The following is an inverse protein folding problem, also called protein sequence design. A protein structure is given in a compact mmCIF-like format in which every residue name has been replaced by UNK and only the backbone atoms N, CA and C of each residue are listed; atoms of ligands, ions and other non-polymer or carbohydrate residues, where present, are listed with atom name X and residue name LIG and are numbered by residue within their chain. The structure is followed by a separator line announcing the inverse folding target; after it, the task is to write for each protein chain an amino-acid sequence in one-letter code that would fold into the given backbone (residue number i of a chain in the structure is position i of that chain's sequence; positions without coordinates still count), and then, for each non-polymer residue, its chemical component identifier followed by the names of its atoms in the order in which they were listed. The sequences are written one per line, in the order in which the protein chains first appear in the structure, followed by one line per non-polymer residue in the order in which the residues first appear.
data_IF_316894974818
#
_entry.id   IF_316894974818
#
_cell.length_a   1.000
_cell.length_b   1.000
_cell.length_c   1.000
_cell.angle_alpha   90.00
_cell.angle_beta   90.00
_cell.angle_gamma   90.00
#
_symmetry.space_group_name_H-M   'P 1'
#
loop_
_entity.id
_entity.type
_entity.pdbx_description
1 polymer ?
#
# COMPACT_ATOMS: atom_id res chain seq x y z
N UNK A 1 0.57 6.32 15.07
CA UNK A 1 0.38 5.82 13.28
C UNK A 1 -0.57 5.12 12.79
N UNK A 2 -1.30 4.20 13.30
CA UNK A 2 -2.02 3.23 12.49
C UNK A 2 -3.50 4.08 12.94
N UNK A 3 -3.52 4.97 14.07
CA UNK A 3 -4.69 5.09 14.52
C UNK A 3 -5.04 6.95 13.36
N UNK A 4 -3.91 7.48 13.00
CA UNK A 4 -3.44 8.48 12.76
C UNK A 4 -4.17 8.17 10.85
N UNK A 5 -3.49 6.79 10.50
CA UNK A 5 -3.96 6.59 9.39
C UNK A 5 -5.08 6.16 8.91
N UNK A 6 -5.55 5.81 9.92
CA UNK A 6 -7.29 5.12 9.51
C UNK A 6 -7.88 6.48 9.70
N UNK A 7 -7.49 7.43 10.44
CA UNK A 7 -8.53 8.57 10.80
C UNK A 7 -8.42 9.82 9.91
N UNK A 8 -6.82 9.53 8.85
CA UNK A 8 -6.75 9.87 7.33
C UNK A 8 -7.52 9.64 6.26
N UNK A 9 -7.74 8.23 6.76
CA UNK A 9 -8.20 7.53 5.64
C UNK A 9 -9.54 7.86 5.90
N UNK A 10 -10.32 7.53 6.86
CA UNK A 10 -12.11 7.89 6.80
C UNK A 10 -12.07 9.40 6.88
N UNK A 11 -11.09 9.81 6.84
CA UNK A 11 -11.65 11.72 6.41
C UNK A 11 -11.46 11.96 5.00
N UNK A 12 -10.57 11.13 4.31
CA UNK A 12 -10.13 11.67 2.88
C UNK A 12 -11.62 10.88 2.13
N UNK A 13 -11.45 9.34 2.70
CA UNK A 13 -12.53 8.73 1.75
C UNK A 13 -13.74 9.60 1.11
N UNK A 14 -14.50 10.69 1.79
CA UNK A 14 -15.08 11.16 1.35
C UNK A 14 -14.98 12.34 -0.12
N UNK A 15 -13.66 12.65 -0.01
CA UNK A 15 -13.11 13.04 -1.61
C UNK A 15 -12.67 12.52 -2.27
N UNK A 16 -11.93 11.03 -2.16
CA UNK A 16 -11.81 10.49 -3.29
C UNK A 16 -12.41 10.66 -4.60
N UNK A 17 -12.04 10.65 -5.91
CA UNK A 17 -12.00 10.72 -6.81
C UNK A 17 -12.75 12.52 -7.19
N UNK A 18 -12.80 13.44 -6.36
CA UNK A 18 -13.40 14.96 -6.22
C UNK A 18 -12.23 15.55 -6.75
N UNK A 19 -12.79 16.31 -7.79
CA UNK A 19 -12.26 17.67 -7.93
C UNK A 19 -11.86 18.92 -6.95
N UNK A 20 -10.48 19.30 -7.30
CA UNK A 20 -9.83 20.04 -6.18
C UNK A 20 -10.69 21.44 -5.68
N UNK A 21 -11.48 21.85 -6.38
CA UNK A 21 -12.45 23.11 -6.39
C UNK A 21 -13.17 22.46 -5.21
N UNK A 22 -13.91 21.34 -5.57
CA UNK A 22 -14.83 20.43 -4.56
C UNK A 22 -14.14 19.92 -3.02
N UNK A 23 -12.86 19.69 -3.01
CA UNK A 23 -12.17 19.42 -1.99
C UNK A 23 -11.93 20.42 -1.22
N UNK A 24 -11.24 21.97 -1.95
CA UNK A 24 -11.24 23.28 -1.42
C UNK A 24 -12.80 23.65 -1.10
N UNK A 25 -13.57 23.68 -0.97
CA UNK A 25 -15.35 23.90 -0.85
C UNK A 25 -15.34 23.01 0.22
N UNK A 26 -15.63 22.18 0.80
CA UNK A 26 -15.89 21.10 1.37
C UNK A 26 -14.93 20.53 2.35
N UNK A 27 -13.55 20.68 2.49
CA UNK A 27 -12.68 20.13 3.55
C UNK A 27 -13.31 20.76 5.01
N UNK A 28 -14.33 20.36 5.29
CA UNK A 28 -14.61 20.56 6.74
C UNK A 28 -15.24 19.76 7.66
N UNK A 29 -15.09 19.52 8.88
CA UNK A 29 -15.36 18.81 9.98
C UNK A 29 -16.98 18.69 9.83
N UNK A 30 -17.79 19.77 9.67
CA UNK A 30 -19.02 20.11 9.52
C UNK A 30 -19.55 19.34 8.30
N UNK A 31 -18.86 18.98 7.05
CA UNK A 31 -19.28 18.49 5.88
C UNK A 31 -18.95 17.14 6.05
N UNK A 32 -18.16 16.68 6.27
CA UNK A 32 -17.82 15.27 6.62
C UNK A 32 -18.38 14.81 7.88
N UNK A 33 -19.17 14.96 8.61
CA UNK A 33 -19.78 14.56 9.50
C UNK A 33 -21.63 14.46 9.22
N UNK A 34 -21.64 15.33 8.22
CA UNK A 34 -23.18 15.22 7.97
C UNK A 34 -23.60 15.02 6.18
N UNK A 35 -22.83 14.94 5.83
CA UNK A 35 -22.90 14.66 4.23
C UNK A 35 -22.41 13.17 3.73
N UNK A 36 -23.21 12.06 3.65
CA UNK A 36 -22.63 11.01 3.08
C UNK A 36 -22.69 11.11 1.65
N UNK A 37 -21.38 10.82 1.15
CA UNK A 37 -20.91 10.94 -0.20
C UNK A 37 -21.94 9.68 -0.97
N UNK A 38 -22.92 9.96 -2.18
CA UNK A 38 -23.36 9.43 -3.00
C UNK A 38 -22.56 7.60 -3.04
N UNK A 39 -21.19 7.69 -2.63
CA UNK A 39 -20.21 6.33 -2.45
C UNK A 39 -20.54 5.79 -1.10
N UNK A 40 -20.10 4.56 -1.40
CA UNK A 40 -20.48 3.23 -0.48
C UNK A 40 -20.25 3.21 1.08
N UNK A 41 -19.29 4.34 1.47
CA UNK A 41 -18.32 4.54 2.55
C UNK A 41 -19.26 5.44 3.86
N UNK A 42 -19.79 5.26 5.03
CA UNK A 42 -20.22 5.90 5.66
C UNK A 42 -19.31 7.11 6.33
N UNK A 43 -20.05 8.20 6.79
CA UNK A 43 -18.98 9.33 7.16
C UNK A 43 -17.97 8.69 8.14
N UNK A 44 -17.38 8.85 8.14
CA UNK A 44 -16.56 8.40 9.58
C UNK A 44 -15.67 6.41 9.29
N UNK A 45 -15.84 6.04 7.98
CA UNK A 45 -15.30 4.23 8.13
C UNK A 45 -14.06 4.59 7.52
N UNK A 46 -13.19 3.52 7.44
CA UNK A 46 -12.36 3.76 6.86
C UNK A 46 -12.46 2.75 5.66
N UNK A 47 -11.86 3.07 4.62
CA UNK A 47 -11.54 2.10 3.16
C UNK A 47 -10.16 0.54 3.50
N UNK A 48 -10.10 0.55 2.16
CA UNK A 48 -9.09 -0.73 1.78
C UNK A 48 -7.73 -0.24 2.58
N UNK A 49 -7.86 1.04 2.27
CA UNK A 49 -6.07 1.36 2.80
C UNK A 49 -6.13 1.09 4.07
N UNK A 50 -6.50 1.14 5.40
CA UNK A 50 -6.77 0.99 6.65
C UNK A 50 -6.74 -0.48 7.10
N UNK A 51 -8.00 -1.20 5.97
CA UNK A 51 -7.80 -2.66 6.28
C UNK A 51 -6.61 -3.21 5.64
N UNK A 52 -6.21 -3.50 4.61
CA UNK A 52 -4.92 -3.37 4.30
C UNK A 52 -3.83 -3.44 4.91
N UNK A 53 -3.88 -2.43 5.51
CA UNK A 53 -2.34 -1.62 6.21
C UNK A 53 -2.98 -2.60 7.77
N UNK A 54 -3.93 -2.66 8.27
CA UNK A 54 -3.54 -3.98 9.68
C UNK A 54 -3.26 -5.43 9.28
N UNK A 55 -3.83 -5.82 7.93
CA UNK A 55 -3.30 -7.03 7.48
C UNK A 55 -1.92 -7.40 7.12
N UNK A 56 -1.40 -5.75 6.62
CA UNK A 56 0.21 -5.80 6.75
C UNK A 56 1.01 -6.03 8.43
N UNK A 57 0.10 -5.39 9.05
CA UNK A 57 0.89 -5.45 10.42
C UNK A 57 0.80 -6.62 11.16
N UNK A 58 -0.02 -6.99 10.58
CA UNK A 58 -0.26 -8.45 11.43
C UNK A 58 0.07 -9.59 11.06
N UNK A 59 0.69 -9.66 9.35
CA UNK A 59 1.69 -10.40 9.11
C UNK A 59 3.17 -10.15 9.61
N UNK A 60 3.41 -8.71 9.60
CA UNK A 60 4.68 -8.42 10.33
C UNK A 60 4.98 -8.67 11.89
N UNK A 61 3.81 -9.20 12.12
CA UNK A 61 3.83 -9.51 14.07
C UNK A 61 3.90 -10.56 13.72
N UNK A 62 3.22 -11.75 12.46
CA UNK A 62 3.15 -13.47 12.92
C UNK A 62 3.58 -14.32 12.32
N UNK A 63 4.25 -13.50 11.00
CA UNK A 63 5.17 -14.17 9.82
C UNK A 63 6.72 -13.16 9.63
N UNK A 64 7.85 -14.03 10.89
CA UNK A 64 9.15 -13.35 10.88
C UNK A 64 9.71 -13.68 9.61
N UNK A 65 9.38 -14.89 8.51
CA UNK A 65 10.16 -14.93 6.94
C UNK A 65 9.78 -14.46 5.75
N UNK A 66 8.24 -13.25 6.78
CA UNK A 66 8.04 -12.26 5.42
C UNK A 66 7.50 -13.13 4.35
N UNK A 67 6.53 -13.57 4.52
CA UNK A 67 6.38 -15.14 3.27
C UNK A 67 4.84 -14.23 2.64
N UNK A 68 4.92 -14.10 1.54
CA UNK A 68 3.95 -13.91 0.83
C UNK A 68 2.80 -14.60 0.53
N UNK A 69 2.70 -15.22 0.36
CA UNK A 69 1.52 -16.77 0.90
C UNK A 69 0.66 -16.34 2.49
N UNK A 70 1.33 -15.98 3.19
CA UNK A 70 0.64 -15.90 4.57
C UNK A 70 0.11 -14.28 4.54
N UNK A 71 0.71 -13.58 3.88
CA UNK A 71 0.23 -12.13 4.08
C UNK A 71 -0.86 -12.17 2.72
N UNK A 72 -1.13 -13.23 1.80
CA UNK A 72 -2.27 -13.08 0.81
C UNK A 72 -3.34 -13.35 1.42
N UNK A 73 -3.05 -14.46 2.07
CA UNK A 73 -4.07 -15.06 2.96
C UNK A 73 -5.04 -14.23 3.85
N UNK A 74 -4.07 -13.43 4.39
CA UNK A 74 -4.58 -12.73 5.12
C UNK A 74 -5.08 -11.54 4.80
N UNK A 75 -4.76 -10.96 3.50
CA UNK A 75 -5.55 -10.05 2.86
C UNK A 75 -7.21 -10.89 2.19
N UNK A 76 -6.92 -11.92 1.77
CA UNK A 76 -8.52 -12.73 1.22
C UNK A 76 -9.49 -12.75 2.29
N UNK A 77 -8.33 -13.33 3.70
CA UNK A 77 -9.38 -13.47 4.56
C UNK A 77 -10.19 -12.12 5.28
N UNK A 78 -9.71 -10.81 5.70
CA UNK A 78 -9.69 -9.90 5.83
C UNK A 78 -10.56 -8.96 4.65
N UNK A 79 -10.75 -9.68 3.56
CA UNK A 79 -11.28 -8.61 2.65
C UNK A 79 -12.65 -8.46 2.85
N UNK A 80 -13.13 -6.97 3.13
CA UNK A 80 -14.81 -6.55 2.83
C UNK A 80 -14.80 -5.67 1.81
N UNK A 81 -16.08 -6.23 0.64
CA UNK A 81 -16.20 -5.61 -0.34
C UNK A 81 -16.79 -3.73 0.23
N UNK A 82 -17.68 -3.49 1.20
CA UNK A 82 -17.63 -2.08 1.08
C UNK A 82 -16.55 -1.54 1.42
N UNK A 83 -15.23 -1.61 1.58
CA UNK A 83 -14.28 -1.02 2.35
C UNK A 83 -13.57 -0.48 1.00
N UNK A 84 -14.31 -0.36 -0.17
CA UNK A 84 -13.76 0.30 -1.35
C UNK A 84 -12.84 -0.19 -1.92
N UNK A 85 -12.30 -1.20 -2.33
CA UNK A 85 -11.09 -1.68 -3.03
C UNK A 85 -11.44 -1.36 -4.39
N UNK A 86 -10.61 -1.17 -5.35
CA UNK A 86 -10.18 -1.01 -6.34
C UNK A 86 -10.29 -2.37 -6.85
N UNK A 87 -11.14 -1.99 -8.15
CA UNK A 87 -11.52 -3.44 -9.17
C UNK A 87 -10.78 -4.28 -9.33
N UNK A 88 -8.99 -4.03 -9.63
CA UNK A 88 -8.59 -5.07 -9.84
C UNK A 88 -8.02 -6.08 -8.80
N UNK A 89 -7.37 -5.28 -7.59
CA UNK A 89 -7.51 -5.71 -6.22
C UNK A 89 -8.64 -6.52 -5.23
N UNK A 90 -9.81 -6.29 -5.78
CA UNK A 90 -10.59 -6.98 -5.33
C UNK A 90 -10.91 -8.20 -6.17
N UNK A 91 -10.78 -8.32 -7.68
CA UNK A 91 -10.83 -9.65 -8.55
C UNK A 91 -9.55 -10.23 -8.02
N UNK A 92 -8.35 -9.93 -7.49
CA UNK A 92 -7.24 -11.04 -7.03
C UNK A 92 -7.62 -11.68 -5.63
N UNK A 93 -8.06 -10.60 -4.81
CA UNK A 93 -8.36 -10.83 -3.55
C UNK A 93 -9.85 -12.01 -3.45
N UNK A 94 -11.32 -11.85 -4.42
CA UNK A 94 -11.80 -12.93 -4.37
C UNK A 94 -11.70 -13.97 -5.30
N UNK A 95 -10.86 -13.98 -6.32
CA UNK A 95 -10.49 -14.71 -7.11
C UNK A 95 -9.29 -15.74 -6.22
N UNK A 96 -8.66 -15.64 -5.76
CA UNK A 96 -7.55 -16.13 -4.50
C UNK A 96 -8.46 -16.95 -3.75
N UNK A 97 -9.38 -16.59 -3.07
CA UNK A 97 -10.09 -17.20 -1.91
C UNK A 97 -11.33 -18.12 -2.36
N UNK A 98 -11.41 -17.90 -4.15
CA UNK A 98 -12.52 -18.87 -4.37
C UNK A 98 -11.58 -20.29 -4.60
N UNK A 99 -10.11 -20.26 -5.58
CA UNK A 99 -9.43 -21.19 -5.79
C UNK A 99 -8.29 -21.57 -5.21
N UNK A 100 -7.68 -20.81 -4.24
CA UNK A 100 -6.40 -21.10 -4.03
C UNK A 100 -5.58 -21.04 -5.19
N UNK A 101 -4.42 -21.97 -4.42
CA UNK A 101 -3.14 -22.25 -5.40
C UNK A 101 -2.33 -21.05 -4.87
N UNK A 102 -1.45 -20.95 -5.82
CA UNK A 102 -0.06 -19.93 -5.57
C UNK A 102 -0.73 -18.90 -6.04
N UNK A 103 -0.37 -17.73 -5.06
CA UNK A 103 -0.56 -16.47 -4.92
C UNK A 103 -0.11 -15.35 -6.30
N UNK A 104 1.29 -16.06 -6.52
CA UNK A 104 1.86 -15.47 -7.79
C UNK A 104 1.04 -15.02 -9.00
N UNK A 105 0.28 -16.07 -9.44
CA UNK A 105 -0.41 -16.42 -10.23
C UNK A 105 -1.40 -15.48 -10.37
N UNK A 106 -1.73 -14.62 -9.49
CA UNK A 106 -3.20 -13.79 -9.18
C UNK A 106 -3.18 -12.40 -9.44
N UNK A 107 -1.57 -11.73 -9.07
CA UNK A 107 -1.88 -10.62 -9.48
C UNK A 107 -1.26 -9.82 -10.54
N UNK A 108 -1.43 -10.52 -11.68
CA UNK A 108 -1.28 -10.03 -13.05
C UNK A 108 -2.57 -10.77 -13.53
N UNK A 109 -3.68 -11.10 -12.51
CA UNK A 109 -4.99 -11.76 -13.66
C UNK A 109 -6.01 -10.62 -14.54
N UNK A 110 -6.01 -9.53 -14.07
CA UNK A 110 -6.34 -8.46 -14.54
C UNK A 110 -5.32 -7.51 -15.51
N UNK A 111 -4.01 -7.41 -15.18
CA UNK A 111 -3.60 -6.79 -15.83
C UNK A 111 -2.34 -7.92 -15.98
N UNK A 112 -1.85 -7.94 -17.44
CA UNK A 112 -0.46 -8.87 -17.78
C UNK A 112 0.82 -8.47 -17.37
N UNK A 113 1.18 -7.10 -17.41
CA UNK A 113 2.03 -6.76 -16.60
C UNK A 113 2.38 -6.55 -15.11
N UNK A 114 0.59 -6.19 -14.63
CA UNK A 114 0.66 -6.65 -12.98
C UNK A 114 0.05 -5.08 -13.18
N UNK A 115 -1.18 -4.69 -11.91
CA UNK A 115 -1.32 -3.23 -11.61
C UNK A 115 -0.23 -2.22 -11.01
N UNK A 116 -0.29 -0.94 -11.12
CA UNK A 116 0.40 0.10 -10.94
C UNK A 116 -0.06 1.04 -9.94
N UNK A 117 -1.35 0.32 -9.59
CA UNK A 117 -2.33 1.23 -8.68
C UNK A 117 -1.91 1.54 -7.13
N UNK A 118 -2.54 2.95 -6.72
CA UNK A 118 -2.03 3.36 -5.23
C UNK A 118 -1.93 1.87 -4.19
N UNK A 119 -2.73 1.01 -4.28
CA UNK A 119 -2.84 -0.32 -3.45
C UNK A 119 -1.63 -0.64 -2.65
N UNK A 120 -0.79 -0.72 -3.47
CA UNK A 120 0.53 -1.64 -3.04
C UNK A 120 1.18 -0.36 -2.06
N UNK A 121 0.79 0.69 -2.32
CA UNK A 121 2.03 2.11 -1.96
C UNK A 121 1.06 2.32 -0.25
N UNK A 122 -0.43 2.76 -0.11
CA UNK A 122 -1.27 2.98 0.53
C UNK A 122 -1.35 1.88 2.41
N UNK A 123 -0.90 0.82 1.94
CA UNK A 123 -0.71 -0.15 2.68
C UNK A 123 0.80 -0.30 3.74
N UNK A 124 1.43 0.24 3.36
CA UNK A 124 2.87 -0.10 3.92
C UNK A 124 3.62 0.55 4.62
N UNK A 125 2.73 1.58 5.51
CA UNK A 125 2.99 1.98 6.66
C UNK A 125 3.73 1.40 7.73
N UNK A 126 3.41 0.03 8.17
CA UNK A 126 4.23 -0.90 9.33
C UNK A 126 5.53 -1.28 8.45
N UNK A 127 5.28 -1.78 7.62
CA UNK A 127 6.77 -1.85 7.10
C UNK A 127 7.84 -0.78 7.19
N UNK A 128 7.62 0.47 6.75
CA UNK A 128 8.74 1.51 7.14
C UNK A 128 8.79 1.72 8.88
N UNK A 129 7.88 1.36 9.57
CA UNK A 129 8.19 1.63 10.84
C UNK A 129 9.03 0.31 11.69
N UNK A 130 8.51 -1.04 11.13
CA UNK A 130 9.48 -1.89 11.78
C UNK A 130 10.69 -2.22 11.05
N UNK A 131 11.02 -1.93 9.79
CA UNK A 131 12.43 -1.29 9.17
C UNK A 131 12.98 -0.09 9.39
N UNK A 132 12.67 0.57 9.83
CA UNK A 132 13.25 2.37 9.60
C UNK A 132 14.52 2.17 9.58
N UNK A 133 15.45 1.24 10.30
CA UNK A 133 17.04 1.39 10.50
C UNK A 133 17.26 0.23 9.47
N UNK A 134 16.90 -0.75 9.17
CA UNK A 134 17.11 -2.02 7.74
C UNK A 134 16.87 -1.67 6.38
N UNK A 135 17.42 -0.78 6.28
CA UNK A 135 17.04 -0.83 4.30
C UNK A 135 16.85 -2.00 3.43
N UNK A 136 17.43 -2.96 3.91
CA UNK A 136 17.20 -4.32 2.96
C UNK A 136 16.10 -5.03 3.27
N UNK A 137 15.54 -4.99 4.59
CA UNK A 137 14.55 -5.72 5.11
C UNK A 137 13.39 -4.75 4.40
N UNK A 138 13.44 -3.41 4.90
CA UNK A 138 12.42 -2.72 4.04
C UNK A 138 12.22 -2.95 2.52
N UNK A 139 12.91 -2.95 1.88
CA UNK A 139 13.10 -2.92 0.72
C UNK A 139 12.23 -4.45 -0.18
N UNK A 140 12.71 -5.57 0.93
CA UNK A 140 12.24 -6.68 0.74
C UNK A 140 10.68 -7.21 1.41
N UNK A 141 10.52 -6.54 1.98
CA UNK A 141 8.95 -6.46 2.58
C UNK A 141 7.86 -6.02 2.10
N UNK A 142 8.53 -4.75 1.60
CA UNK A 142 7.89 -3.57 0.48
C UNK A 142 7.16 -4.52 -0.61
N UNK A 143 8.67 -4.65 -1.45
CA UNK A 143 8.64 -5.43 -2.63
C UNK A 143 7.46 -7.19 -2.13
N UNK A 144 7.53 -7.49 -0.96
CA UNK A 144 6.71 -8.97 -1.46
C UNK A 144 5.41 -8.63 -1.04
N UNK A 145 5.09 -7.58 -0.35
CA UNK A 145 3.78 -6.38 -0.06
C UNK A 145 3.43 -6.72 -1.03
N UNK A 146 3.49 -5.52 -2.55
CA UNK A 146 3.03 -5.11 -2.89
C UNK A 146 3.26 -6.38 -4.24
N UNK A 147 3.73 -7.42 -4.36
CA UNK A 147 3.57 -8.05 -5.63
C UNK A 147 2.91 -9.25 -5.32
N UNK A 148 1.88 -9.29 -4.08
CA UNK A 148 0.79 -10.36 -3.73
C UNK A 148 -0.64 -9.35 -5.00
N UNK A 149 -0.71 -8.50 -4.98
CA UNK A 149 -1.57 -7.66 -5.62
C UNK A 149 -1.35 -6.84 -6.66
N UNK A 150 -0.03 -6.14 -7.02
CA UNK A 150 0.41 -5.56 -7.87
C UNK A 150 1.75 -5.67 -8.36
N UNK A 151 1.79 -6.34 -9.29
CA UNK A 151 3.21 -7.32 -9.87
C UNK A 151 3.90 -6.01 -10.45
N UNK A 152 3.29 -4.84 -11.02
CA UNK A 152 3.82 -4.19 -11.77
C UNK A 152 5.19 -3.11 -10.86
N UNK A 153 5.99 -3.41 -11.56
CA UNK A 153 7.52 -2.48 -11.65
C UNK A 153 7.11 -1.12 -10.56
N UNK A 154 6.23 -0.47 -10.76
CA UNK A 154 5.95 0.82 -10.39
C UNK A 154 5.19 1.08 -9.32
N UNK A 155 4.62 -0.13 -9.35
CA UNK A 155 3.93 -0.46 -7.98
C UNK A 155 4.67 -0.64 -6.64
N UNK A 156 5.67 -1.69 -7.07
CA UNK A 156 6.39 -2.48 -6.11
C UNK A 156 7.63 -1.31 -5.55
N UNK A 157 8.22 -0.34 -6.49
CA UNK A 157 9.01 0.55 -6.20
C UNK A 157 8.08 2.08 -5.65
N UNK A 158 7.03 2.20 -5.95
CA UNK A 158 5.87 3.40 -5.33
C UNK A 158 5.85 2.46 -3.75
N UNK A 159 5.78 1.31 -3.50
CA UNK A 159 5.48 0.89 -2.17
C UNK A 159 6.84 0.55 -1.22
N UNK A 160 7.64 0.64 -2.13
CA UNK A 160 9.15 0.57 -0.89
C UNK A 160 9.07 2.37 -0.60
N UNK A 161 9.34 3.15 -1.93
CA UNK A 161 9.13 4.74 -1.34
C UNK A 161 8.37 4.98 -0.54
N UNK A 162 7.14 4.76 -0.54
CA UNK A 162 6.22 4.81 0.89
C UNK A 162 6.51 4.61 1.80
N UNK A 163 7.21 3.36 1.99
CA UNK A 163 8.01 2.45 3.43
C UNK A 163 9.03 3.63 3.64
N UNK A 164 10.07 3.83 2.64
CA UNK A 164 11.14 4.90 2.86
C UNK A 164 11.06 6.30 3.66
N UNK A 165 9.67 6.76 2.91
CA UNK A 165 9.51 7.70 3.30
C UNK A 165 8.81 8.37 5.20
N UNK A 166 7.85 6.86 5.51
CA UNK A 166 7.47 6.68 6.76
C UNK A 166 8.65 6.37 7.54
N UNK A 167 9.77 5.38 6.73
CA UNK A 167 11.37 4.89 7.83
C UNK A 167 11.85 6.44 8.20
N UNK A 168 11.90 7.19 6.73
CA UNK A 168 12.60 8.45 6.81
C UNK A 168 11.95 9.52 7.89
N UNK A 169 10.70 9.82 8.42
CA UNK A 169 10.47 10.93 8.99
C UNK A 169 10.60 10.23 10.37
N UNK A 170 10.16 8.75 11.05
CA UNK A 170 10.46 7.87 12.67
C UNK A 170 11.79 8.49 12.70
N UNK A 171 12.76 8.70 11.81
CA UNK A 171 14.49 8.74 12.11
C UNK A 171 14.76 10.33 12.39
N UNK A 172 13.78 11.25 11.75
CA UNK A 172 13.76 12.42 12.76
C UNK A 172 14.57 13.43 11.32
N UNK A 173 14.22 12.88 10.26
CA UNK A 173 14.84 13.40 9.22
C UNK A 173 14.12 15.48 8.97
N UNK A 174 14.83 16.15 9.25
CA UNK A 174 14.47 17.64 8.99
C UNK A 174 13.70 17.69 7.65
N UNK A 175 12.35 18.70 7.49
CA UNK A 175 12.00 18.93 6.38
C UNK A 175 12.20 19.35 5.04
N UNK A 176 13.46 20.05 5.06
CA UNK A 176 14.36 20.28 3.91
C UNK A 176 15.25 19.53 3.31
N UNK A 177 15.33 18.43 4.20
CA UNK A 177 16.31 17.14 3.64
C UNK A 177 15.62 15.94 3.75
N UNK A 178 13.97 15.87 3.77
CA UNK A 178 12.89 14.70 3.12
C UNK A 178 13.14 14.19 1.68
N UNK A 179 12.97 15.22 1.05
CA UNK A 179 12.97 14.73 -0.83
C UNK A 179 14.19 14.87 -1.03
N UNK A 180 15.20 15.02 -0.65
CA UNK A 180 16.62 14.69 -1.12
C UNK A 180 16.69 13.55 -0.73
N UNK A 181 16.15 12.93 0.78
CA UNK A 181 16.60 11.43 1.22
C UNK A 181 15.85 9.96 0.58
N UNK A 182 14.46 10.69 0.18
CA UNK A 182 13.53 10.22 -0.49
C UNK A 182 14.54 10.17 -2.37
N UNK A 183 15.19 11.07 -2.47
CA UNK A 183 15.60 10.73 -4.04
C UNK A 183 16.88 9.95 -3.81
N UNK A 184 18.17 9.98 -2.85
CA UNK A 184 18.44 8.51 -2.76
C UNK A 184 18.18 7.32 -2.03
N UNK A 185 16.97 7.51 -2.13
CA UNK A 185 15.87 5.71 -2.27
C UNK A 185 15.91 5.25 -3.69
N UNK A 186 15.52 6.07 -4.10
CA UNK A 186 14.88 6.07 -5.65
C UNK A 186 16.33 5.96 -6.57
N UNK A 187 17.12 6.47 -6.21
CA UNK A 187 18.44 6.14 -6.87
C UNK A 187 19.07 4.78 -6.41
N UNK A 188 19.19 4.29 -5.74
CA UNK A 188 19.37 3.31 -5.03
C UNK A 188 18.61 2.11 -5.80
N UNK A 189 17.20 1.89 -5.76
CA UNK A 189 16.09 1.31 -6.47
C UNK A 189 16.52 1.08 -7.82
N UNK A 190 16.94 2.18 -8.52
CA UNK A 190 17.52 1.98 -9.94
C UNK A 190 18.85 1.30 -10.00
N UNK A 191 19.67 1.20 -9.11
CA UNK A 191 21.20 0.64 -9.59
C UNK A 191 20.67 -0.79 -9.03
N UNK A 192 19.85 -0.99 -7.96
CA UNK A 192 19.35 -2.44 -7.64
C UNK A 192 19.18 -3.24 -9.12
N UNK A 193 18.30 -2.61 -9.67
CA UNK A 193 17.32 -2.90 -11.00
C UNK A 193 18.67 -3.04 -11.79
N UNK A 194 19.40 -2.11 -12.55
CA UNK A 194 19.70 -2.23 -13.39
C UNK A 194 21.07 -3.39 -13.13
N UNK A 195 21.71 -3.31 -11.88
CA UNK A 195 22.26 -4.52 -11.46
C UNK A 195 22.05 -5.83 -11.22
N UNK A 196 20.16 -5.86 -11.21
CA UNK A 196 20.02 -7.32 -11.37
C UNK A 196 19.45 -7.86 -13.09
N UNK A 197 19.36 -6.62 -13.62
CA UNK A 197 19.37 -7.06 -14.93
C UNK A 197 20.93 -7.52 -15.69
N UNK A 198 22.08 -7.11 -15.43
CA UNK A 198 23.11 -7.53 -15.87
C UNK A 198 23.56 -8.77 -15.26
N UNK A 199 23.21 -9.40 -14.10
CA UNK A 199 23.20 -10.63 -13.44
C UNK A 199 22.75 -11.65 -14.18
N UNK A 200 21.71 -11.43 -14.58
CA UNK A 200 20.66 -11.85 -15.43
C UNK A 200 20.66 -12.38 -16.56
N UNK A 201 21.25 -11.84 -17.32
CA UNK A 201 22.07 -12.14 -18.91
C UNK A 201 22.99 -13.24 -18.88
N UNK A 202 22.58 -14.02 -20.03
CA UNK A 202 23.16 -15.40 -19.78
C UNK A 202 25.00 -15.58 -20.57
#
# INVERSE_FOLDING_TARGET
MLVELAIADAYGAGFEMSDRDFVESKNNLHYIKHHQYPSVVPTGHYTDDTQMTLSVREWLLACPQLDGADLMNRFAHNFHPARRYGSGAAQVLQTYAERGGDWRDYATLMFPEGSYGNGAAMRVAPIGCRFSRDPAALICAARTSARTTHAHRLAKQGAVLQAAAVATALNGTAPERFLPQLGRWLERLEREELGGAYRGAP
#
